data_IF_467812406402
#
_entry.id   IF_467812406402
#
_cell.length_a   1.000
_cell.length_b   1.000
_cell.length_c   1.000
_cell.angle_alpha   90.00
_cell.angle_beta   90.00
_cell.angle_gamma   90.00
#
_symmetry.space_group_name_H-M   'P 1'
#
loop_
_entity.id
_entity.type
_entity.pdbx_description
1 polymer ?
#
# COMPACT_ATOMS: atom_id res chain seq x y z
N UNK A 1 -28.48 9.11 0.67
CA UNK A 1 -27.92 7.25 0.22
C UNK A 1 -26.86 7.64 -0.64
N UNK A 2 -25.39 7.52 -0.63
CA UNK A 2 -24.56 7.46 -0.85
C UNK A 2 -24.36 6.21 -1.11
N UNK A 3 -24.44 5.57 -2.20
CA UNK A 3 -24.26 4.12 -2.63
C UNK A 3 -22.95 3.61 -2.51
N UNK A 4 -22.56 2.81 -1.47
CA UNK A 4 -20.89 2.12 -1.02
C UNK A 4 -20.70 1.31 -2.67
N UNK A 5 -19.61 1.51 -3.06
CA UNK A 5 -18.89 1.12 -4.29
C UNK A 5 -18.84 -0.37 -3.59
N UNK A 6 -18.54 -1.19 -4.03
CA UNK A 6 -18.41 -2.56 -3.74
C UNK A 6 -17.39 -2.69 -4.83
N UNK A 7 -15.68 -2.84 -4.27
CA UNK A 7 -14.70 -3.06 -4.52
C UNK A 7 -14.26 -4.72 -4.78
N UNK A 8 -13.50 -5.29 -5.75
CA UNK A 8 -12.96 -6.03 -5.47
C UNK A 8 -11.55 -6.25 -4.99
N UNK A 9 -11.10 -7.68 -4.26
CA UNK A 9 -9.44 -7.42 -3.56
C UNK A 9 -9.01 -7.44 -4.75
N UNK A 10 -9.04 -7.24 -5.87
CA UNK A 10 -8.08 -6.92 -7.25
C UNK A 10 -7.99 -5.51 -7.57
N UNK A 11 -9.17 -5.02 -7.41
CA UNK A 11 -9.17 -3.40 -7.88
C UNK A 11 -8.94 -2.77 -6.60
N UNK A 12 -8.79 -3.17 -5.21
CA UNK A 12 -8.24 -2.35 -4.23
C UNK A 12 -6.64 -2.36 -4.25
N UNK A 13 -6.19 -3.15 -4.71
CA UNK A 13 -4.75 -3.68 -4.93
C UNK A 13 -4.01 -2.93 -5.82
N UNK A 14 -4.74 -2.89 -6.64
CA UNK A 14 -4.20 -2.74 -8.15
C UNK A 14 -4.45 -1.19 -7.77
N UNK A 15 -4.92 -0.47 -7.41
CA UNK A 15 -5.65 1.29 -7.04
C UNK A 15 -4.43 1.80 -5.80
N UNK A 16 -4.13 0.57 -5.28
CA UNK A 16 -2.93 0.54 -3.92
C UNK A 16 -2.03 1.05 -4.69
N UNK A 17 -1.51 -0.03 -5.87
CA UNK A 17 -0.19 0.10 -6.73
C UNK A 17 -0.20 0.98 -7.53
N UNK A 18 -0.90 1.61 -8.04
CA UNK A 18 -1.13 2.73 -9.16
C UNK A 18 -1.00 3.80 -8.73
N UNK A 19 -1.85 4.28 -7.07
CA UNK A 19 -1.21 5.37 -6.36
C UNK A 19 -0.11 5.39 -5.65
N UNK A 20 0.48 4.64 -5.93
CA UNK A 20 2.36 4.59 -5.42
C UNK A 20 2.77 4.86 -6.79
N UNK A 21 2.91 4.38 -7.69
CA UNK A 21 3.90 4.49 -9.08
C UNK A 21 3.32 5.91 -10.07
N UNK A 22 2.20 6.30 -9.34
CA UNK A 22 2.05 7.67 -10.03
C UNK A 22 1.92 8.98 -8.87
N UNK A 23 2.59 8.31 -7.77
CA UNK A 23 2.43 9.62 -6.78
C UNK A 23 1.10 10.10 -6.48
N UNK A 24 0.05 9.42 -6.92
CA UNK A 24 -1.14 10.21 -6.24
C UNK A 24 -2.25 9.47 -5.39
N UNK A 25 -1.95 9.90 -3.85
CA UNK A 25 -2.14 9.28 -2.75
C UNK A 25 -4.25 9.05 -2.76
N UNK A 26 -4.30 10.19 -3.65
CA UNK A 26 -5.75 10.74 -3.14
C UNK A 26 -6.41 9.55 -4.31
N UNK A 27 -5.97 9.16 -4.73
CA UNK A 27 -7.03 8.38 -5.95
C UNK A 27 -6.94 7.01 -5.42
N UNK A 28 -6.12 6.43 -4.44
CA UNK A 28 -6.89 5.46 -3.21
C UNK A 28 -7.73 5.58 -2.34
N UNK A 29 -8.09 7.27 -1.76
CA UNK A 29 -9.13 7.16 -0.76
C UNK A 29 -10.45 6.19 -1.24
N UNK A 30 -10.85 6.46 -2.11
CA UNK A 30 -12.31 5.85 -2.34
C UNK A 30 -12.54 4.05 -2.18
N UNK A 31 -11.30 3.47 -2.72
CA UNK A 31 -10.74 2.22 -2.47
C UNK A 31 -9.88 1.71 -1.17
N UNK A 32 -9.42 2.38 -0.37
CA UNK A 32 -9.46 2.34 1.19
C UNK A 32 -10.69 2.28 2.04
N UNK A 33 -11.41 3.25 1.39
CA UNK A 33 -12.44 3.80 2.46
C UNK A 33 -13.50 2.41 2.29
N UNK A 34 -13.42 1.32 0.99
CA UNK A 34 -14.58 0.25 0.76
C UNK A 34 -14.44 -0.59 2.58
N UNK A 35 -15.45 -1.32 2.91
CA UNK A 35 -15.68 -2.15 4.10
C UNK A 35 -14.86 -3.43 3.70
N UNK A 36 -13.83 -3.77 2.92
CA UNK A 36 -12.85 -4.72 2.62
C UNK A 36 -11.32 -4.46 3.27
N UNK A 37 -11.05 -3.03 3.09
CA UNK A 37 -9.95 -2.71 3.81
C UNK A 37 -10.00 -2.44 5.26
N UNK A 38 -9.08 -2.95 5.68
CA UNK A 38 -8.68 -3.10 7.10
C UNK A 38 -7.28 -2.14 7.18
N UNK A 39 -6.90 -1.60 8.54
CA UNK A 39 -5.37 -1.15 8.51
C UNK A 39 -4.53 -1.09 9.70
N UNK A 40 -3.72 -1.16 9.73
CA UNK A 40 -2.45 -1.64 11.14
C UNK A 40 -3.19 -0.40 12.37
N UNK A 41 -3.36 0.76 11.82
CA UNK A 41 -3.50 2.01 12.61
C UNK A 41 -4.74 2.41 13.02
N UNK A 42 -5.24 2.79 14.15
CA UNK A 42 -6.65 2.86 14.89
C UNK A 42 -7.52 3.53 13.54
N UNK A 43 -7.20 3.96 12.65
CA UNK A 43 -8.25 4.22 11.29
C UNK A 43 -7.49 4.77 10.55
N UNK A 44 -8.60 4.38 9.27
CA UNK A 44 -8.23 4.76 7.90
C UNK A 44 -7.61 6.01 7.43
N UNK A 45 -8.15 6.91 8.24
CA UNK A 45 -7.83 8.19 8.26
C UNK A 45 -6.05 8.09 8.84
N UNK A 46 -6.01 7.60 9.54
CA UNK A 46 -4.42 7.60 10.28
C UNK A 46 -3.78 7.33 9.48
N UNK A 47 -3.89 5.88 9.23
CA UNK A 47 -3.33 5.08 7.83
C UNK A 47 -3.14 6.49 6.42
N UNK A 48 -4.31 6.43 5.89
CA UNK A 48 -3.90 7.32 5.12
C UNK A 48 -3.04 8.50 4.97
N UNK A 49 -3.19 9.40 6.26
CA UNK A 49 -2.28 10.09 6.61
C UNK A 49 -0.74 9.81 6.33
N UNK A 50 -0.41 9.02 7.15
CA UNK A 50 0.71 8.28 7.21
C UNK A 50 1.68 7.47 5.51
N UNK A 51 0.49 7.00 5.19
CA UNK A 51 0.39 6.28 4.07
C UNK A 51 1.06 7.42 3.02
N UNK A 52 0.38 8.74 2.76
CA UNK A 52 0.54 9.73 1.95
C UNK A 52 2.04 10.48 2.17
N UNK A 53 2.44 10.74 3.45
CA UNK A 53 3.68 11.02 4.01
C UNK A 53 4.59 10.61 3.75
N UNK A 54 4.94 8.89 3.93
CA UNK A 54 5.45 8.13 3.54
C UNK A 54 6.55 8.03 1.61
N UNK A 55 4.83 7.51 1.08
CA UNK A 55 5.04 7.76 -0.03
C UNK A 55 5.17 9.27 -1.31
N UNK A 56 5.29 10.48 -0.78
CA UNK A 56 5.76 11.75 -0.91
C UNK A 56 7.23 11.67 -0.50
N UNK A 57 7.81 11.10 1.02
CA UNK A 57 8.99 11.34 1.23
C UNK A 57 9.75 10.08 0.13
N UNK A 58 9.22 8.82 0.03
CA UNK A 58 9.98 8.26 -0.88
C UNK A 58 10.09 8.60 -2.39
N UNK A 59 9.14 9.77 -3.05
CA UNK A 59 9.25 10.53 -4.18
C UNK A 59 10.34 11.07 -4.35
N UNK A 60 10.86 12.23 -2.83
CA UNK A 60 11.58 13.23 -2.66
C UNK A 60 13.15 12.53 -2.43
N UNK A 61 12.90 11.40 -2.17
CA UNK A 61 14.31 10.88 -1.88
C UNK A 61 15.07 9.41 -2.71
N UNK A 62 13.64 9.65 -3.87
CA UNK A 62 14.16 8.18 -4.90
C UNK A 62 14.67 8.85 -6.43
N UNK A 63 15.73 8.00 -6.79
CA UNK A 63 16.18 8.33 -8.11
C UNK A 63 15.68 7.57 -9.41
N UNK A 64 15.03 8.10 -9.91
CA UNK A 64 14.04 7.99 -11.67
C UNK A 64 12.51 7.46 -10.86
N UNK A 65 12.13 6.56 -12.10
CA UNK A 65 10.89 6.11 -11.67
C UNK A 65 10.95 4.60 -10.73
N UNK A 66 9.80 4.89 -9.99
CA UNK A 66 9.63 3.55 -8.78
C UNK A 66 9.16 2.34 -9.96
N UNK A 67 9.61 1.47 -9.56
CA UNK A 67 9.54 0.12 -9.50
C UNK A 67 8.82 -0.97 -8.82
N UNK A 68 7.70 -1.67 -9.13
CA UNK A 68 7.06 -2.26 -7.59
C UNK A 68 7.50 -4.19 -7.97
N UNK A 69 7.47 -4.51 -6.37
CA UNK A 69 7.80 -6.15 -6.23
C UNK A 69 6.73 -6.02 -5.26
N UNK A 70 6.34 -7.18 -5.76
CA UNK A 70 6.46 -8.18 -4.60
C UNK A 70 7.37 -9.26 -3.74
N UNK A 71 7.09 -8.88 -2.75
CA UNK A 71 8.16 -10.14 -1.97
C UNK A 71 7.85 -10.41 -0.68
N UNK A 72 8.09 -11.94 -0.39
CA UNK A 72 7.70 -12.81 0.90
C UNK A 72 8.83 -13.02 1.63
N UNK A 73 9.52 -11.92 2.44
CA UNK A 73 11.16 -12.10 3.23
C UNK A 73 10.60 -13.62 3.98
N UNK A 74 11.96 -14.38 4.36
CA UNK A 74 12.15 -15.67 5.11
C UNK A 74 11.47 -15.58 6.32
N UNK A 75 12.67 -14.47 7.07
CA UNK A 75 11.76 -14.02 8.07
C UNK A 75 10.15 -13.58 8.59
N UNK A 76 9.88 -13.68 7.60
CA UNK A 76 7.84 -13.20 7.37
C UNK A 76 7.70 -15.08 7.92
N UNK A 77 6.73 -14.93 9.26
CA UNK A 77 6.21 -15.90 9.92
C UNK A 77 4.94 -16.66 9.31
N UNK A 78 4.21 -15.59 9.50
CA UNK A 78 3.15 -15.59 8.05
C UNK A 78 2.61 -15.27 7.02
N UNK A 79 2.71 -16.60 6.25
CA UNK A 79 2.99 -17.13 4.80
C UNK A 79 1.81 -15.95 4.16
N UNK A 80 0.43 -15.45 4.83
CA UNK A 80 -0.90 -15.23 4.16
C UNK A 80 -0.01 -13.67 4.05
N UNK A 81 1.03 -12.95 4.70
CA UNK A 81 1.52 -11.53 4.30
C UNK A 81 2.53 -11.45 3.17
N UNK A 82 2.14 -10.36 2.49
CA UNK A 82 3.26 -10.09 0.88
C UNK A 82 3.53 -8.66 1.34
N UNK A 83 4.74 -8.39 1.30
CA UNK A 83 5.49 -7.00 0.83
C UNK A 83 5.30 -6.18 -0.06
N UNK A 84 4.35 -5.43 -0.40
CA UNK A 84 4.03 -4.54 -2.15
C UNK A 84 5.33 -3.44 -1.67
N UNK A 85 6.45 -3.58 -2.27
CA UNK A 85 7.71 -2.52 -1.91
C UNK A 85 8.11 -2.08 -3.16
N UNK A 86 8.15 -1.08 -3.00
CA UNK A 86 8.76 0.35 -4.16
C UNK A 86 10.36 0.42 -4.38
N UNK A 87 11.21 0.22 -5.55
CA UNK A 87 12.75 0.43 -5.14
C UNK A 87 12.85 1.68 -6.46
N UNK A 88 13.84 2.24 -6.04
CA UNK A 88 14.14 3.54 -7.44
C UNK A 88 14.99 2.23 -7.60
N UNK A 89 15.99 3.60 -9.28
CA UNK A 89 17.16 2.79 -9.79
C UNK A 89 18.68 2.10 -9.20
N UNK A 90 18.46 3.18 -7.97
CA UNK A 90 19.92 3.30 -6.90
C UNK A 90 19.53 2.54 -5.87
N UNK A 91 19.04 2.81 -5.26
CA UNK A 91 19.19 1.86 -3.52
C UNK A 91 19.10 1.13 -3.79
N UNK A 92 19.26 -0.36 -2.80
CA UNK A 92 19.16 -1.44 -2.81
C UNK A 92 18.28 -2.27 -2.22
N UNK A 93 17.99 -1.35 -1.29
CA UNK A 93 16.50 -1.31 -0.13
C UNK A 93 15.22 -1.20 -0.57
N UNK A 94 13.65 -0.90 -0.32
CA UNK A 94 12.94 -0.65 -0.90
C UNK A 94 12.47 1.26 -0.23
N UNK A 95 12.21 1.58 -1.46
CA UNK A 95 12.25 3.20 -0.80
C UNK A 95 10.25 3.57 -0.41
N UNK A 96 9.71 2.22 -0.22
CA UNK A 96 8.52 2.19 0.66
C UNK A 96 7.99 0.52 0.49
N UNK A 97 7.69 0.05 1.74
CA UNK A 97 7.33 -0.98 1.94
C UNK A 97 5.61 -0.81 2.18
N UNK A 98 4.49 -1.79 1.95
CA UNK A 98 3.45 -1.75 2.35
C UNK A 98 2.75 -3.33 2.85
N UNK A 99 2.70 -3.66 3.84
CA UNK A 99 2.22 -5.09 4.47
C UNK A 99 0.89 -4.87 4.27
N UNK A 100 0.65 -6.15 2.97
CA UNK A 100 -0.82 -7.02 3.06
C UNK A 100 -0.97 -8.08 3.35
N UNK A 101 -2.09 -8.36 3.87
CA UNK A 101 -2.71 -9.46 4.50
C UNK A 101 -4.04 -9.51 3.99
N UNK A 102 -4.28 -10.95 2.57
CA UNK A 102 -5.34 -10.77 1.95
C UNK A 102 -5.86 -12.30 2.56
N UNK A 103 -7.20 -12.05 2.59
CA UNK A 103 -8.13 -13.04 2.87
C UNK A 103 -9.46 -13.09 1.97
N UNK A 104 -10.10 -14.11 1.62
CA UNK A 104 -11.48 -14.25 0.76
C UNK A 104 -12.05 -12.86 1.05
N UNK A 105 -12.29 -12.34 2.26
CA UNK A 105 -13.36 -10.88 2.06
C UNK A 105 -12.75 -9.73 2.20
N UNK A 106 -11.64 -10.01 2.87
CA UNK A 106 -10.66 -8.43 3.77
C UNK A 106 -9.55 -8.35 2.66
N UNK A 107 -8.68 -7.30 2.97
CA UNK A 107 -7.27 -6.67 2.69
C UNK A 107 -6.88 -5.82 4.27
N UNK A 108 -6.04 -6.35 4.68
CA UNK A 108 -5.47 -5.36 5.40
C UNK A 108 -4.07 -4.95 5.08
N UNK A 109 -3.58 -3.45 5.37
CA UNK A 109 -2.48 -2.92 4.85
C UNK A 109 -2.20 -2.60 6.37
N UNK A 110 -0.69 -2.52 6.16
CA UNK A 110 0.05 -1.65 7.07
C UNK A 110 1.30 -0.58 6.18
N UNK A 111 2.14 0.29 7.12
CA UNK A 111 2.94 0.88 6.46
C UNK A 111 4.43 0.44 7.10
N UNK A 112 5.46 -0.10 6.55
CA UNK A 112 6.81 -0.25 7.25
C UNK A 112 7.38 0.88 7.13
N UNK A 113 7.67 1.23 8.58
CA UNK A 113 8.25 2.97 8.45
C UNK A 113 10.01 2.32 8.21
N UNK A 114 10.65 3.01 7.73
CA UNK A 114 11.95 3.11 6.99
C UNK A 114 13.51 2.86 8.18
#
# INVERSE_FOLDING_TARGET
MIKEQQHTNQEILNGLVESCLNFNPSYFIPLLLSKKVITGMPNKVRFYKFYKCMLLCAKENSVGQLTFRIEKPDWEKDKSIEYYNLYDSKHKYSRLSIVVKKTDDKIFLDTMPF
#
